data_IF_275675623309
#
_entry.id   IF_275675623309
#
_cell.length_a   1.000
_cell.length_b   1.000
_cell.length_c   1.000
_cell.angle_alpha   90.00
_cell.angle_beta   90.00
_cell.angle_gamma   90.00
#
_symmetry.space_group_name_H-M   'P 1'
#
loop_
_entity.id
_entity.type
_entity.pdbx_description
1 polymer ?
#
# COMPACT_ATOMS: atom_id res chain seq x y z
N UNK A 1 -4.38 -14.96 15.85
CA UNK A 1 -4.13 -15.30 15.18
C UNK A 1 -5.01 -14.14 14.28
N UNK A 2 -6.21 -13.73 13.89
CA UNK A 2 -6.59 -12.89 12.78
C UNK A 2 -5.95 -11.34 12.62
N UNK A 3 -5.53 -10.70 13.84
CA UNK A 3 -4.80 -9.39 13.44
C UNK A 3 -3.28 -9.69 13.02
N UNK A 4 -2.34 -10.48 13.06
CA UNK A 4 -1.38 -11.20 12.52
C UNK A 4 -1.64 -11.64 11.14
N UNK A 5 -2.64 -12.52 10.72
CA UNK A 5 -3.21 -12.47 9.19
C UNK A 5 -3.27 -11.12 8.35
N UNK A 6 -4.03 -10.58 9.09
CA UNK A 6 -4.06 -8.74 8.53
C UNK A 6 -2.85 -8.33 8.19
N UNK A 7 -2.08 -8.13 9.32
CA UNK A 7 -0.75 -7.54 9.21
C UNK A 7 -0.02 -7.90 8.08
N UNK A 8 0.31 -8.70 8.13
CA UNK A 8 1.20 -10.23 6.73
C UNK A 8 -0.13 -9.51 5.37
N UNK A 9 -1.04 -9.71 5.65
CA UNK A 9 -1.71 -9.68 4.36
C UNK A 9 -1.55 -7.81 3.94
N UNK A 10 -1.32 -7.06 4.47
CA UNK A 10 -1.47 -5.48 4.07
C UNK A 10 -0.06 -5.10 3.96
N UNK A 11 0.71 -5.89 4.63
CA UNK A 11 2.59 -5.59 4.09
C UNK A 11 2.37 -6.12 3.21
N UNK A 12 2.31 -7.20 2.64
CA UNK A 12 1.84 -7.95 1.07
C UNK A 12 1.26 -7.20 -0.10
N UNK A 13 0.35 -6.31 0.36
CA UNK A 13 -0.74 -5.59 -0.69
C UNK A 13 0.43 -4.42 -0.90
N UNK A 14 1.12 -3.74 -0.06
CA UNK A 14 2.00 -2.61 0.13
C UNK A 14 3.47 -2.78 -0.53
N UNK A 15 4.07 -3.96 -0.54
CA UNK A 15 5.13 -4.57 -1.12
C UNK A 15 4.41 -4.59 -2.84
N UNK A 16 3.37 -5.31 -2.95
CA UNK A 16 3.07 -5.47 -4.57
C UNK A 16 2.70 -4.41 -4.87
N UNK A 17 2.21 -3.01 -4.53
CA UNK A 17 1.61 -1.51 -5.19
C UNK A 17 3.54 -1.32 -5.28
N UNK A 18 4.47 -0.82 -4.35
CA UNK A 18 5.43 -0.55 -4.35
C UNK A 18 6.05 -1.05 -5.48
N UNK A 19 6.23 -2.53 -5.85
CA UNK A 19 7.01 -3.30 -6.56
C UNK A 19 6.31 -2.25 -8.48
N UNK A 20 5.55 -2.95 -8.15
CA UNK A 20 4.57 -1.73 -9.68
C UNK A 20 4.51 -0.80 -9.78
N UNK A 21 4.51 0.20 -8.85
CA UNK A 21 5.15 1.45 -8.90
C UNK A 21 6.55 1.92 -9.24
N UNK A 22 7.25 0.90 -9.07
CA UNK A 22 8.64 1.32 -9.09
C UNK A 22 8.77 0.48 -10.75
N UNK A 23 8.38 0.15 -11.09
CA UNK A 23 8.05 -0.73 -12.04
C UNK A 23 7.82 -0.05 -13.49
N UNK A 24 6.84 0.39 -12.91
CA UNK A 24 5.92 1.57 -13.48
C UNK A 24 6.76 2.72 -13.74
N UNK A 25 7.55 3.09 -13.04
CA UNK A 25 8.12 4.34 -13.51
C UNK A 25 9.76 3.71 -13.80
N UNK A 26 10.48 2.72 -14.13
CA UNK A 26 12.06 2.36 -14.58
C UNK A 26 11.30 2.07 -16.17
N UNK A 27 9.89 1.94 -16.34
CA UNK A 27 9.62 1.41 -17.88
C UNK A 27 8.85 2.87 -18.43
N UNK A 28 8.75 4.24 -17.82
CA UNK A 28 8.37 5.15 -18.15
C UNK A 28 9.33 6.18 -19.23
N UNK A 29 9.32 6.96 -20.05
CA UNK A 29 9.88 7.32 -20.63
C UNK A 29 10.91 8.97 -20.21
N UNK A 30 11.95 9.05 -20.06
CA UNK A 30 12.02 10.20 -19.77
C UNK A 30 11.11 11.51 -20.05
N UNK A 31 10.70 12.11 -18.80
CA UNK A 31 9.38 13.31 -19.00
C UNK A 31 8.09 13.30 -18.84
N UNK A 32 7.77 11.54 -19.17
CA UNK A 32 6.53 11.15 -18.50
C UNK A 32 6.16 11.62 -16.85
N UNK A 33 5.17 12.58 -17.23
CA UNK A 33 4.37 12.88 -15.68
C UNK A 33 4.45 11.66 -14.73
N UNK A 34 5.13 12.19 -13.46
CA UNK A 34 5.07 11.33 -12.37
C UNK A 34 3.49 10.57 -12.19
N UNK A 35 3.64 8.84 -12.28
CA UNK A 35 1.82 8.85 -11.99
C UNK A 35 1.56 9.85 -10.16
N UNK A 36 0.38 10.46 -10.47
CA UNK A 36 0.18 11.45 -9.87
C UNK A 36 0.63 11.20 -7.93
N UNK A 37 0.66 11.94 -7.24
CA UNK A 37 1.24 11.53 -6.07
C UNK A 37 -0.28 11.11 -5.45
N UNK A 38 -1.28 11.56 -5.81
CA UNK A 38 -2.39 10.93 -5.16
C UNK A 38 -2.79 9.56 -5.16
N UNK A 39 -2.01 8.35 -6.16
CA UNK A 39 -1.87 7.26 -5.86
C UNK A 39 -1.00 6.78 -4.81
N UNK A 40 0.33 7.11 -4.73
CA UNK A 40 0.70 6.20 -3.75
C UNK A 40 0.20 7.18 -2.38
N UNK A 41 -0.50 8.26 -2.28
CA UNK A 41 -1.06 8.91 -1.14
C UNK A 41 -2.39 8.07 -0.85
N UNK A 42 -2.94 7.50 -1.66
CA UNK A 42 -4.31 6.75 -0.95
C UNK A 42 -3.75 5.30 -0.97
N UNK A 43 -2.62 4.42 -1.35
CA UNK A 43 -2.28 3.11 -0.93
C UNK A 43 -1.35 3.46 0.79
N UNK A 44 -1.03 4.69 0.60
CA UNK A 44 -0.37 4.75 2.10
C UNK A 44 -1.71 5.32 3.43
N UNK A 45 -2.99 5.86 2.83
CA UNK A 45 -4.13 6.31 3.55
C UNK A 45 -4.34 4.63 3.87
N UNK A 46 -4.68 4.54 2.71
CA UNK A 46 -5.40 3.08 3.12
C UNK A 46 -4.73 1.49 3.88
N UNK A 47 -3.36 1.73 3.56
CA UNK A 47 -2.07 1.02 4.47
C UNK A 47 -2.83 2.10 6.26
N UNK A 48 -3.07 2.93 6.59
CA UNK A 48 -2.58 3.59 7.89
C UNK A 48 -4.47 3.32 8.26
N UNK A 49 -5.83 3.16 7.14
CA UNK A 49 -6.60 2.71 8.16
C UNK A 49 -6.63 1.36 8.08
N UNK A 50 -5.96 0.35 7.67
CA UNK A 50 -6.05 -0.64 7.84
C UNK A 50 -5.12 -1.16 8.74
N UNK A 51 -4.16 -0.63 9.08
CA UNK A 51 -3.36 -0.28 10.56
C UNK A 51 -3.99 0.23 12.38
N UNK A 52 -5.24 1.05 11.86
CA UNK A 52 -6.12 1.49 12.39
C UNK A 52 -7.00 0.38 13.27
N UNK A 53 -7.85 -0.03 11.88
CA UNK A 53 -8.75 -1.02 12.21
C UNK A 53 -8.28 -2.10 12.47
N UNK A 54 -7.12 -2.84 12.27
CA UNK A 54 -6.32 -3.90 12.59
C UNK A 54 -5.96 -4.07 14.46
N UNK A 55 -6.67 -2.36 14.93
CA UNK A 55 -6.39 -2.13 16.54
C UNK A 55 -7.78 -2.62 17.39
N UNK A 56 -9.12 -2.97 16.55
CA UNK A 56 -9.99 -2.84 16.99
C UNK A 56 -10.35 -4.49 17.90
N UNK A 57 -11.76 -4.07 18.73
CA UNK A 57 -11.35 -5.47 19.61
C UNK A 57 -12.43 -6.43 18.68
N UNK A 58 -12.36 -6.47 17.95
CA UNK A 58 -13.10 -7.41 16.86
C UNK A 58 -11.73 -8.14 16.25
N UNK A 59 -10.54 -7.40 16.56
CA UNK A 59 -9.52 -8.26 15.78
C UNK A 59 -8.23 -8.67 16.76
N UNK A 60 -8.69 -8.30 17.81
CA UNK A 60 -7.50 -8.69 19.21
C UNK A 60 -7.57 -10.10 19.51
#
# INVERSE_FOLDING_TARGET
>A
MMAIALVVTGLALLIVALVLFVRGRRDAPQGTPLPNGRGIMLLTFVGLILALASQLPVFR
#
